data_IF_315324319173
#
_entry.id   IF_315324319173
#
_cell.length_a   1.000
_cell.length_b   1.000
_cell.length_c   1.000
_cell.angle_alpha   90.00
_cell.angle_beta   90.00
_cell.angle_gamma   90.00
#
_symmetry.space_group_name_H-M   'P 1'
#
loop_
_entity.id
_entity.type
_entity.pdbx_description
1 polymer ?
#
# COMPACT_ATOMS: atom_id res chain seq x y z
N UNK A 1 -15.27 34.97 -13.80
CA UNK A 1 -15.86 34.26 -12.27
C UNK A 1 -17.01 35.08 -11.49
N UNK A 2 -17.62 34.80 -11.54
CA UNK A 2 -19.07 35.73 -10.49
C UNK A 2 -19.01 34.96 -9.35
N UNK A 3 -18.69 35.53 -8.51
CA UNK A 3 -19.14 35.43 -7.18
C UNK A 3 -20.57 35.96 -6.64
N UNK A 4 -21.22 35.30 -6.06
CA UNK A 4 -22.83 34.93 -5.40
C UNK A 4 -22.49 35.22 -4.33
N UNK A 5 -23.10 36.28 -3.94
CA UNK A 5 -23.38 36.83 -1.76
C UNK A 5 -24.75 35.99 -1.49
N UNK A 6 -24.88 34.92 -1.03
CA UNK A 6 -25.91 34.69 -0.17
C UNK A 6 -26.44 35.46 0.79
N UNK A 7 -26.84 36.77 1.09
CA UNK A 7 -27.35 37.06 2.55
C UNK A 7 -28.24 36.20 3.04
N UNK A 8 -28.21 35.36 3.67
CA UNK A 8 -29.49 34.84 4.84
C UNK A 8 -28.69 35.19 6.40
N UNK A 9 -29.56 35.37 7.26
CA UNK A 9 -29.19 36.08 8.72
C UNK A 9 -29.54 34.13 9.11
N UNK A 10 -28.22 33.82 9.77
CA UNK A 10 -27.33 32.66 10.42
C UNK A 10 -26.05 33.07 10.92
N UNK A 11 -25.61 33.36 12.20
CA UNK A 11 -24.93 33.51 12.74
C UNK A 11 -23.60 32.62 13.12
N UNK A 12 -23.02 31.63 11.73
CA UNK A 12 -22.12 31.01 11.94
C UNK A 12 -21.55 30.96 10.79
N UNK A 13 -20.18 30.76 10.78
CA UNK A 13 -19.52 30.78 9.65
C UNK A 13 -19.81 29.66 8.89
N UNK A 14 -20.31 29.46 7.72
CA UNK A 14 -20.89 27.85 6.81
C UNK A 14 -19.34 28.38 5.76
N UNK A 15 -18.62 27.18 5.74
CA UNK A 15 -17.57 26.31 5.01
C UNK A 15 -18.47 26.02 3.48
N UNK A 16 -18.02 26.78 2.19
CA UNK A 16 -18.52 26.50 0.96
C UNK A 16 -17.56 25.33 0.21
N UNK A 17 -18.02 24.21 -0.30
CA UNK A 17 -17.43 23.51 -1.10
C UNK A 17 -17.52 23.53 -2.91
N UNK A 18 -16.06 24.00 -3.42
CA UNK A 18 -16.36 24.23 -5.11
C UNK A 18 -16.11 22.52 -5.47
N UNK A 19 -16.74 22.11 -6.33
CA UNK A 19 -17.17 21.47 -7.33
C UNK A 19 -17.39 22.08 -8.45
N UNK A 20 -16.13 21.52 -9.32
CA UNK A 20 -16.26 22.40 -10.82
C UNK A 20 -17.31 22.77 -11.43
N UNK A 21 -17.33 24.10 -11.28
CA UNK A 21 -18.38 24.20 -12.41
C UNK A 21 -20.18 24.17 -12.18
N UNK A 22 -20.76 23.93 -11.28
CA UNK A 22 -21.95 23.52 -11.06
C UNK A 22 -22.33 24.00 -8.94
N UNK A 23 -23.33 25.22 -8.90
CA UNK A 23 -23.62 25.47 -7.65
C UNK A 23 -22.66 25.16 -6.17
N UNK A 24 -22.08 26.33 -5.45
CA UNK A 24 -22.05 26.27 -4.35
C UNK A 24 -23.05 25.80 -3.29
N UNK A 25 -23.02 24.57 -3.01
CA UNK A 25 -24.06 24.00 -1.73
C UNK A 25 -23.52 24.31 -0.52
N UNK A 26 -23.98 24.76 0.81
CA UNK A 26 -23.96 24.38 1.78
C UNK A 26 -23.74 23.41 2.39
N UNK A 27 -22.33 23.47 3.71
CA UNK A 27 -22.03 22.04 4.07
C UNK A 27 -23.12 21.00 5.03
N UNK A 28 -24.24 22.25 5.35
CA UNK A 28 -25.31 21.84 6.22
C UNK A 28 -26.12 21.05 5.06
N UNK A 29 -26.75 21.45 3.52
CA UNK A 29 -27.43 20.70 2.79
C UNK A 29 -27.04 19.21 2.31
N UNK A 30 -25.64 19.42 2.08
CA UNK A 30 -24.98 18.20 1.88
C UNK A 30 -24.89 17.12 2.77
N UNK A 31 -24.73 17.26 4.05
CA UNK A 31 -25.42 16.11 5.00
C UNK A 31 -27.04 15.87 5.02
N UNK A 32 -27.97 16.07 4.59
CA UNK A 32 -29.14 15.79 4.60
C UNK A 32 -29.69 15.21 3.29
N UNK A 33 -29.33 15.75 2.12
CA UNK A 33 -29.86 15.37 0.87
C UNK A 33 -28.98 13.84 0.48
N UNK A 34 -27.62 13.68 1.08
CA UNK A 34 -26.98 12.61 1.04
C UNK A 34 -27.63 11.44 1.65
N UNK A 35 -28.23 11.74 2.74
CA UNK A 35 -28.72 10.64 3.85
C UNK A 35 -30.25 10.14 3.28
N UNK A 36 -30.69 10.86 2.21
CA UNK A 36 -31.97 10.27 1.49
C UNK A 36 -31.76 9.24 -0.01
N UNK A 37 -30.45 9.23 -0.54
CA UNK A 37 -30.20 9.03 -1.46
C UNK A 37 -29.97 7.75 -0.82
N UNK A 38 -29.94 6.45 -1.95
CA UNK A 38 -29.65 4.87 -1.96
C UNK A 38 -28.38 5.14 -2.12
N UNK A 39 -27.12 5.79 -1.47
CA UNK A 39 -25.52 6.13 -2.20
C UNK A 39 -25.31 4.34 -1.57
N UNK A 40 -23.94 4.08 -2.38
CA UNK A 40 -23.52 2.87 -2.16
C UNK A 40 -23.16 2.70 -0.51
N UNK A 41 -23.60 1.55 0.06
CA UNK A 41 -23.77 1.05 1.78
C UNK A 41 -22.86 1.74 2.40
N UNK A 42 -21.34 1.71 1.66
CA UNK A 42 -20.41 2.48 2.43
C UNK A 42 -20.09 3.61 3.14
N UNK A 43 -20.24 4.26 2.13
CA UNK A 43 -19.99 6.04 3.04
C UNK A 43 -21.22 6.15 4.43
N UNK A 44 -22.27 5.42 4.28
CA UNK A 44 -23.03 5.64 5.58
C UNK A 44 -22.55 4.86 7.02
N UNK A 45 -21.79 3.72 6.90
CA UNK A 45 -21.25 3.18 7.62
C UNK A 45 -20.01 3.82 8.65
N UNK A 46 -19.11 4.62 7.67
CA UNK A 46 -18.64 5.48 7.76
C UNK A 46 -18.91 6.70 8.48
N UNK A 47 -19.80 7.04 7.97
CA UNK A 47 -20.44 8.97 8.64
C UNK A 47 -20.95 8.16 9.60
N UNK A 48 -21.89 7.67 9.65
CA UNK A 48 -22.27 6.76 11.47
C UNK A 48 -21.27 6.64 12.04
N UNK A 49 -20.38 5.98 12.09
CA UNK A 49 -19.25 6.09 12.91
C UNK A 49 -18.47 7.07 13.21
N UNK A 50 -18.44 7.85 12.01
CA UNK A 50 -17.34 9.19 12.73
C UNK A 50 -19.02 10.14 13.47
N UNK A 51 -19.97 10.03 13.52
CA UNK A 51 -20.89 10.63 13.80
C UNK A 51 -21.34 10.04 15.47
N UNK A 52 -21.11 9.13 15.54
CA UNK A 52 -21.88 8.39 16.83
C UNK A 52 -20.53 8.71 17.78
N UNK A 53 -19.24 8.86 16.87
CA UNK A 53 -18.14 8.76 18.15
C UNK A 53 -17.77 10.55 18.50
N UNK A 54 -18.19 11.50 17.40
CA UNK A 54 -18.73 12.83 18.31
C UNK A 54 -19.34 13.05 18.97
N UNK A 55 -19.97 11.82 19.98
CA UNK A 55 -20.60 11.72 21.60
C UNK A 55 -19.78 11.07 22.47
N UNK A 56 -18.32 10.76 22.25
CA UNK A 56 -17.32 9.80 22.63
C UNK A 56 -16.26 10.17 22.39
N UNK A 57 -15.77 11.22 23.15
CA UNK A 57 -13.86 11.22 23.14
C UNK A 57 -13.66 10.08 23.22
N UNK A 58 -12.79 9.09 22.45
CA UNK A 58 -12.01 8.12 22.62
C UNK A 58 -10.87 8.29 23.92
N UNK A 59 -11.06 8.81 24.86
CA UNK A 59 -10.00 9.25 25.66
C UNK A 59 -9.48 8.10 26.26
N UNK A 60 -9.48 6.66 25.61
CA UNK A 60 -8.42 5.75 25.83
C UNK A 60 -7.85 5.02 24.87
N UNK A 61 -6.47 4.45 24.73
CA UNK A 61 -6.08 3.92 23.76
C UNK A 61 -6.55 2.93 23.14
N UNK A 62 -7.49 2.03 23.53
CA UNK A 62 -8.22 1.12 23.15
C UNK A 62 -9.32 1.41 22.12
N UNK A 63 -9.76 2.96 22.36
CA UNK A 63 -10.67 4.01 21.02
C UNK A 63 -10.43 3.71 19.97
N UNK A 64 -8.75 4.46 20.56
CA UNK A 64 -8.08 4.57 18.90
C UNK A 64 -7.43 3.15 17.74
N UNK A 65 -7.25 2.28 18.33
CA UNK A 65 -7.20 1.35 18.13
C UNK A 65 -8.20 0.48 17.24
N UNK A 66 -9.40 0.44 18.09
CA UNK A 66 -10.41 -0.03 17.22
C UNK A 66 -10.96 0.90 16.03
N UNK A 67 -11.06 2.23 16.55
CA UNK A 67 -11.16 3.17 15.31
C UNK A 67 -9.99 2.45 13.93
N UNK A 68 -8.61 2.13 13.81
CA UNK A 68 -7.74 1.88 13.27
C UNK A 68 -7.91 0.61 12.81
N UNK A 69 -8.16 -0.40 13.10
CA UNK A 69 -9.08 -1.70 13.06
C UNK A 69 -10.85 -1.31 12.09
N UNK A 70 -11.02 -0.62 12.36
CA UNK A 70 -12.53 -0.45 11.31
C UNK A 70 -12.32 0.08 10.01
N UNK A 71 -10.91 0.66 10.11
CA UNK A 71 -10.71 1.42 9.02
C UNK A 71 -10.23 0.29 8.14
N UNK A 72 -9.33 -0.47 8.86
CA UNK A 72 -8.57 -1.49 8.18
C UNK A 72 -9.93 -2.69 7.50
N UNK A 73 -10.78 -2.98 8.13
CA UNK A 73 -11.61 -4.14 7.82
C UNK A 73 -12.77 -3.34 6.57
N UNK A 74 -12.81 -1.98 6.87
CA UNK A 74 -13.47 -1.46 5.86
C UNK A 74 -12.83 -1.40 4.35
N UNK A 75 -11.74 -1.13 4.23
CA UNK A 75 -10.73 -1.05 2.98
C UNK A 75 -10.66 -2.21 2.46
N UNK A 76 -10.49 -3.33 3.65
CA UNK A 76 -10.55 -5.04 3.36
C UNK A 76 -11.82 -5.22 2.45
N UNK A 77 -12.82 -5.04 2.75
CA UNK A 77 -14.53 -5.15 2.53
C UNK A 77 -14.60 -4.70 1.21
N UNK A 78 -14.05 -3.28 0.95
CA UNK A 78 -14.28 -2.42 -0.14
C UNK A 78 -13.93 -3.48 -1.47
N UNK A 79 -12.58 -3.93 -1.32
CA UNK A 79 -11.86 -4.96 -2.60
C UNK A 79 -12.74 -6.07 -2.80
N UNK A 80 -13.26 -6.32 -2.04
CA UNK A 80 -14.84 -7.66 -2.02
C UNK A 80 -15.94 -7.33 -3.27
N UNK A 81 -16.09 -5.79 -3.40
CA UNK A 81 -17.00 -5.73 -4.31
C UNK A 81 -15.76 -5.27 -5.48
N UNK A 82 -14.67 -5.47 -5.76
CA UNK A 82 -13.90 -5.09 -7.07
C UNK A 82 -13.13 -6.46 -7.47
N UNK A 83 -14.26 -7.13 -6.98
CA UNK A 83 -13.65 -9.03 -7.20
C UNK A 83 -13.09 -9.18 -8.85
N UNK A 84 -13.88 -8.63 -9.58
CA UNK A 84 -13.75 -8.94 -11.24
C UNK A 84 -12.59 -8.65 -11.58
N UNK A 85 -12.31 -7.00 -11.19
CA UNK A 85 -11.22 -6.26 -11.30
C UNK A 85 -9.82 -6.98 -10.73
N UNK A 86 -10.09 -7.16 -9.56
CA UNK A 86 -9.06 -7.94 -9.02
C UNK A 86 -9.33 -9.93 -9.44
N UNK A 87 -9.93 -10.52 -9.70
CA UNK A 87 -9.47 -11.74 -10.83
C UNK A 87 -8.56 -11.04 -12.11
N UNK A 88 -9.15 -10.47 -12.55
CA UNK A 88 -8.35 -9.88 -13.63
C UNK A 88 -6.75 -9.82 -13.12
N UNK A 89 -6.60 -8.86 -12.62
CA UNK A 89 -5.18 -8.70 -11.96
C UNK A 89 -4.33 -10.40 -11.44
N UNK A 90 -5.22 -11.27 -10.57
CA UNK A 90 -5.06 -12.67 -10.55
C UNK A 90 -4.36 -13.17 -11.89
N UNK A 91 -5.11 -13.43 -12.91
CA UNK A 91 -4.63 -13.58 -14.41
C UNK A 91 -3.67 -13.20 -14.62
N UNK A 92 -3.26 -11.55 -14.33
CA UNK A 92 -2.39 -11.29 -14.79
C UNK A 92 -0.69 -11.76 -14.26
N UNK A 93 -0.95 -11.58 -13.26
CA UNK A 93 0.43 -12.18 -12.13
C UNK A 93 0.69 -13.53 -12.68
N UNK A 94 -0.16 -14.23 -12.72
CA UNK A 94 -0.30 -15.86 -12.90
C UNK A 94 0.52 -15.90 -15.01
N UNK A 95 -0.40 -14.94 -15.65
CA UNK A 95 0.17 -14.89 -16.88
C UNK A 95 2.24 -14.26 -16.73
N UNK A 96 2.02 -13.54 -16.30
CA UNK A 96 3.48 -12.71 -16.00
C UNK A 96 4.34 -14.20 -14.91
N UNK A 97 3.96 -14.79 -14.21
CA UNK A 97 4.61 -15.97 -14.00
C UNK A 97 5.24 -17.05 -14.41
N UNK A 98 4.06 -17.68 -15.41
CA UNK A 98 4.35 -18.57 -16.51
C UNK A 98 5.23 -17.99 -17.56
N UNK A 99 5.64 -16.77 -18.10
CA UNK A 99 6.50 -16.03 -19.05
C UNK A 99 7.96 -16.00 -18.19
N UNK A 100 7.70 -15.33 -17.09
CA UNK A 100 9.34 -15.73 -15.98
C UNK A 100 9.22 -16.71 -15.75
N UNK A 101 8.82 -17.56 -15.38
CA UNK A 101 8.73 -18.94 -15.37
C UNK A 101 9.83 -19.84 -16.64
N UNK A 102 9.21 -19.83 -18.24
CA UNK A 102 9.89 -19.96 -18.94
C UNK A 102 11.48 -19.98 -19.38
N UNK A 103 11.13 -18.19 -19.31
CA UNK A 103 12.76 -17.55 -19.22
C UNK A 103 13.98 -18.16 -18.16
N UNK A 104 13.38 -18.68 -17.14
CA UNK A 104 14.12 -19.17 -15.64
C UNK A 104 14.17 -20.35 -16.39
N UNK A 105 13.95 -21.62 -17.11
CA UNK A 105 13.80 -22.78 -17.27
C UNK A 105 15.10 -22.70 -18.61
N UNK A 106 14.51 -21.83 -19.45
CA UNK A 106 15.55 -21.67 -20.47
C UNK A 106 16.80 -21.00 -19.77
N UNK A 107 17.56 -20.47 -19.24
CA UNK A 107 18.52 -19.91 -18.46
C UNK A 107 19.07 -21.00 -17.77
N UNK A 108 18.40 -21.51 -16.82
CA UNK A 108 19.12 -23.03 -16.01
C UNK A 108 19.53 -23.94 -17.01
N UNK A 109 18.74 -24.30 -18.18
CA UNK A 109 19.47 -25.16 -19.42
C UNK A 109 21.11 -24.67 -19.36
N UNK A 110 21.43 -23.58 -19.47
CA UNK A 110 22.30 -23.24 -19.81
C UNK A 110 24.00 -23.35 -18.86
N UNK A 111 23.21 -22.62 -17.60
CA UNK A 111 23.70 -23.20 -16.44
C UNK A 111 23.01 -23.56 -15.24
N UNK A 112 23.25 -24.69 -15.06
CA UNK A 112 22.91 -25.63 -13.76
C UNK A 112 22.60 -24.76 -12.34
N UNK A 113 23.32 -23.99 -12.04
CA UNK A 113 23.00 -23.07 -10.83
C UNK A 113 23.47 -21.66 -11.05
N UNK A 114 23.19 -20.51 -10.29
CA UNK A 114 23.55 -19.16 -10.22
C UNK A 114 23.31 -18.67 -8.92
N UNK A 115 24.54 -18.30 -8.49
CA UNK A 115 24.43 -17.50 -7.28
C UNK A 115 24.17 -18.45 -6.00
N UNK A 116 24.06 -19.77 -5.97
CA UNK A 116 23.58 -20.60 -5.16
C UNK A 116 22.03 -21.12 -4.92
N UNK A 117 21.52 -20.54 -6.46
CA UNK A 117 20.16 -20.92 -6.62
C UNK A 117 19.89 -21.60 -7.66
N UNK A 118 19.29 -23.02 -7.77
CA UNK A 118 18.65 -24.22 -8.95
C UNK A 118 17.65 -23.55 -9.20
N UNK A 119 17.01 -23.86 -10.44
CA UNK A 119 16.06 -23.76 -11.39
C UNK A 119 14.71 -23.68 -10.21
N UNK A 120 14.71 -24.82 -9.41
CA UNK A 120 13.70 -25.27 -8.35
C UNK A 120 13.33 -23.75 -7.81
N UNK A 121 14.38 -23.32 -6.59
CA UNK A 121 14.78 -22.29 -5.99
C UNK A 121 14.23 -20.87 -6.45
N UNK A 122 14.98 -20.58 -8.22
CA UNK A 122 14.46 -19.33 -8.59
C UNK A 122 12.96 -19.49 -8.86
N UNK A 123 12.22 -20.70 -9.62
CA UNK A 123 11.18 -20.73 -10.11
C UNK A 123 10.09 -20.30 -8.75
N UNK A 124 10.25 -21.08 -6.62
CA UNK A 124 9.79 -20.40 -5.93
C UNK A 124 10.01 -19.04 -5.43
N UNK A 125 11.25 -18.58 -6.16
CA UNK A 125 11.35 -17.02 -5.92
C UNK A 125 10.42 -16.25 -6.75
N UNK A 126 10.36 -16.70 -7.65
CA UNK A 126 9.70 -15.89 -8.46
C UNK A 126 8.13 -15.99 -8.62
N UNK A 127 7.59 -17.20 -7.99
CA UNK A 127 6.17 -16.69 -7.55
C UNK A 127 5.94 -16.40 -6.74
N UNK A 128 6.61 -16.05 -5.48
CA UNK A 128 6.60 -15.61 -4.76
C UNK A 128 6.88 -14.20 -4.74
N UNK A 129 7.87 -13.65 -5.23
CA UNK A 129 7.55 -12.46 -6.06
C UNK A 129 6.16 -11.74 -6.64
N UNK A 130 5.50 -12.64 -8.15
CA UNK A 130 4.33 -12.34 -8.34
C UNK A 130 3.30 -12.73 -7.30
N UNK A 131 3.19 -13.26 -6.01
CA UNK A 131 2.33 -13.27 -5.14
C UNK A 131 2.34 -11.92 -4.21
N UNK A 132 3.88 -11.54 -4.20
CA UNK A 132 3.71 -10.54 -3.06
C UNK A 132 4.07 -9.17 -3.75
N UNK A 133 4.27 -8.77 -4.87
CA UNK A 133 4.18 -7.54 -5.53
C UNK A 133 2.91 -6.97 -5.70
N UNK A 134 1.94 -7.14 -5.27
CA UNK A 134 0.68 -6.38 -5.09
C UNK A 134 0.58 -5.82 -3.92
N UNK A 135 0.61 -6.63 -3.01
CA UNK A 135 1.05 -6.83 -1.63
C UNK A 135 1.50 -5.55 -0.99
N UNK A 136 3.05 -5.38 -1.41
CA UNK A 136 4.21 -4.16 -1.34
C UNK A 136 3.58 -3.35 -1.97
N UNK A 137 4.03 -3.49 -3.34
CA UNK A 137 4.42 -2.04 -4.01
C UNK A 137 2.43 -1.83 -4.67
N UNK A 138 1.52 -2.20 -5.01
CA UNK A 138 -0.09 -1.89 -5.54
C UNK A 138 0.02 -0.87 -6.56
N UNK A 139 0.59 -1.48 -7.76
CA UNK A 139 0.53 -1.25 -9.18
C UNK A 139 -0.34 0.16 -9.79
N UNK A 140 -0.31 1.78 -9.40
CA UNK A 140 -0.97 2.34 -10.04
C UNK A 140 -2.09 2.64 -8.62
N UNK A 141 -1.54 2.93 -7.54
CA UNK A 141 -2.22 3.08 -6.15
C UNK A 141 -1.37 4.97 -5.78
N UNK A 142 -2.48 6.04 -6.53
CA UNK A 142 -2.70 6.78 -6.26
C UNK A 142 -4.14 7.87 -5.51
N UNK A 143 -4.75 6.82 -4.83
CA UNK A 143 -5.85 7.20 -3.73
C UNK A 143 -5.04 8.66 -3.37
N UNK A 144 -3.70 9.06 -2.23
CA UNK A 144 -4.43 9.86 -1.38
C UNK A 144 -3.30 10.55 -2.56
N UNK A 145 -2.60 10.65 -3.60
CA UNK A 145 -2.43 11.81 -4.83
C UNK A 145 -3.86 12.36 -5.25
N UNK A 146 -4.83 11.61 -5.77
CA UNK A 146 -6.13 12.32 -6.24
C UNK A 146 -6.84 13.15 -5.16
N UNK A 147 -6.83 12.47 -3.99
CA UNK A 147 -7.54 12.83 -2.20
C UNK A 147 -6.51 14.20 -2.06
N UNK A 148 -5.16 14.42 -2.48
CA UNK A 148 -4.96 15.73 -2.39
C UNK A 148 -5.04 16.73 -3.48
N UNK A 149 -5.29 16.54 -4.58
CA UNK A 149 -5.30 17.10 -6.06
C UNK A 149 -6.83 17.76 -5.92
N UNK A 150 -7.90 16.85 -5.25
CA UNK A 150 -9.40 17.39 -5.56
C UNK A 150 -9.64 18.37 -4.34
N UNK A 151 -8.52 18.36 -3.25
CA UNK A 151 -8.42 19.36 -1.95
C UNK A 151 -9.25 18.21 -1.09
N UNK A 152 -9.55 17.17 -1.17
CA UNK A 152 -10.74 16.46 -0.01
C UNK A 152 -9.67 15.84 0.68
N UNK A 153 -8.50 15.75 1.33
CA UNK A 153 -7.20 15.89 1.82
C UNK A 153 -7.30 16.61 3.11
N UNK A 154 -8.29 17.36 3.21
CA UNK A 154 -8.27 18.97 4.13
C UNK A 154 -9.03 17.88 5.18
N UNK A 155 -10.19 17.13 4.60
CA UNK A 155 -11.10 16.52 5.43
C UNK A 155 -10.47 15.16 6.07
N UNK A 156 -9.55 14.42 5.83
CA UNK A 156 -8.52 14.21 5.84
C UNK A 156 -7.91 14.49 7.65
N UNK A 157 -7.21 15.67 7.45
CA UNK A 157 -6.43 16.22 7.85
C UNK A 157 -7.05 16.65 8.85
N UNK A 158 -8.91 17.21 8.66
CA UNK A 158 -8.84 17.02 10.03
C UNK A 158 -9.90 16.39 11.13
N UNK A 159 -9.44 15.03 10.52
CA UNK A 159 -9.87 13.64 11.55
C UNK A 159 -9.35 14.04 12.66
N UNK A 160 -10.26 13.56 13.96
CA UNK A 160 -9.46 13.29 14.70
C UNK A 160 -8.37 11.76 15.37
N UNK A 161 -7.20 11.97 14.34
CA UNK A 161 -6.79 10.90 14.45
C UNK A 161 -5.17 11.16 13.55
N UNK A 162 -4.19 10.61 13.78
CA UNK A 162 -2.96 10.95 12.69
C UNK A 162 -3.09 10.27 11.73
N UNK A 163 -2.53 11.17 10.42
CA UNK A 163 -3.23 11.22 9.27
C UNK A 163 -2.65 9.86 8.61
N UNK A 164 -1.10 9.76 9.15
CA UNK A 164 -0.01 8.90 8.69
C UNK A 164 -1.02 7.28 9.06
N UNK A 165 -1.19 7.21 10.31
CA UNK A 165 -2.23 6.19 10.68
C UNK A 165 -3.11 5.53 10.18
N UNK A 166 -4.63 6.68 9.64
CA UNK A 166 -5.25 6.90 9.08
C UNK A 166 -4.65 5.55 7.73
N UNK A 167 -3.82 6.36 6.80
CA UNK A 167 -3.25 5.66 5.44
C UNK A 167 -3.22 4.61 5.70
N UNK A 168 -2.24 3.94 6.37
CA UNK A 168 -1.22 2.98 6.76
C UNK A 168 -2.49 2.10 7.17
N UNK A 169 -3.58 1.90 8.15
CA UNK A 169 -4.63 1.44 8.52
C UNK A 169 -5.05 0.84 7.45
N UNK A 170 -5.40 1.80 6.01
CA UNK A 170 -6.08 1.96 5.28
C UNK A 170 -5.72 0.94 4.11
N UNK A 171 -4.59 0.99 3.77
CA UNK A 171 -3.26 0.52 3.41
C UNK A 171 -3.19 -1.05 3.44
N UNK A 172 -3.09 -1.75 4.91
CA UNK A 172 -3.05 -2.45 5.71
C UNK A 172 -3.92 -3.57 5.21
N UNK A 173 -5.15 -2.99 5.48
CA UNK A 173 -6.55 -3.64 5.61
C UNK A 173 -6.69 -4.29 3.74
N UNK A 174 -6.03 -3.73 2.69
CA UNK A 174 -6.17 -3.79 1.17
C UNK A 174 -5.42 -4.96 1.26
N UNK A 175 -3.88 -4.31 1.89
CA UNK A 175 -3.02 -5.53 1.59
C UNK A 175 -3.29 -6.68 2.07
N UNK A 176 -4.01 -7.26 3.43
CA UNK A 176 -4.43 -8.48 3.50
C UNK A 176 -6.01 -9.02 2.95
N UNK A 177 -6.29 -8.29 2.29
CA UNK A 177 -7.24 -8.72 0.93
C UNK A 177 -6.36 -9.08 -0.35
N UNK A 178 -5.24 -8.57 -0.71
CA UNK A 178 -4.54 -9.08 -1.58
C UNK A 178 -3.73 -10.40 -1.29
N UNK A 179 -3.26 -10.05 -0.03
CA UNK A 179 -2.39 -11.66 0.51
C UNK A 179 -3.57 -12.70 0.29
N UNK A 180 -4.43 -12.66 0.62
CA UNK A 180 -5.64 -13.97 0.55
C UNK A 180 -6.15 -14.07 -0.70
N UNK A 181 -6.11 -13.05 -1.49
CA UNK A 181 -7.02 -13.28 -2.75
C UNK A 181 -6.18 -13.42 -4.12
N UNK A 182 -5.38 -12.69 -3.97
CA UNK A 182 -4.17 -12.54 -5.18
C UNK A 182 -2.80 -13.34 -4.69
N UNK A 183 -2.46 -12.91 -3.40
CA UNK A 183 -1.11 -13.70 -2.99
C UNK A 183 -0.66 -15.05 -3.22
N UNK A 184 -2.05 -15.50 -2.09
CA UNK A 184 -2.20 -17.10 -1.84
C UNK A 184 -2.52 -17.91 -3.26
N UNK A 185 -3.41 -17.49 -4.37
CA UNK A 185 -3.62 -18.14 -5.28
C UNK A 185 -2.73 -18.26 -6.20
N UNK A 186 -2.08 -16.74 -6.44
CA UNK A 186 -0.82 -16.71 -6.96
C UNK A 186 0.09 -17.85 -7.09
N UNK A 187 0.80 -17.88 -5.84
CA UNK A 187 1.78 -19.09 -5.46
C UNK A 187 0.97 -20.12 -5.73
N UNK A 188 0.19 -20.46 -5.17
CA UNK A 188 -0.92 -22.35 -5.38
C UNK A 188 -0.61 -22.37 -6.85
N UNK A 189 -0.89 -21.47 -7.59
CA UNK A 189 -0.70 -22.40 -9.09
C UNK A 189 0.70 -22.40 -9.55
N UNK A 190 1.60 -21.12 -9.52
CA UNK A 190 3.03 -21.67 -9.49
C UNK A 190 3.47 -22.94 -8.93
N UNK A 191 3.46 -23.22 -8.13
CA UNK A 191 3.32 -24.63 -7.68
C UNK A 191 2.90 -25.26 -8.14
N UNK A 192 1.76 -25.52 -8.79
CA UNK A 192 0.54 -26.39 -9.10
C UNK A 192 1.13 -26.70 -10.58
N UNK A 193 1.45 -25.56 -10.92
CA UNK A 193 2.08 -25.47 -12.63
C UNK A 193 3.79 -25.75 -12.78
N UNK A 194 4.26 -25.89 -12.18
CA UNK A 194 6.22 -25.96 -11.80
C UNK A 194 6.17 -27.04 -11.19
N UNK A 195 5.12 -27.68 -10.28
CA UNK A 195 5.80 -29.13 -9.27
C UNK A 195 6.85 -29.02 -8.22
N UNK A 196 7.21 -27.35 -7.95
CA UNK A 196 8.14 -27.38 -6.83
C UNK A 196 8.01 -27.26 -5.95
N UNK A 197 6.47 -27.79 -5.30
CA UNK A 197 6.27 -28.04 -4.43
C UNK A 197 6.36 -26.83 -2.96
N UNK A 198 6.29 -26.97 -1.88
CA UNK A 198 6.35 -25.81 -0.59
C UNK A 198 7.63 -25.83 -0.20
N UNK A 199 7.94 -24.18 0.33
CA UNK A 199 9.40 -24.41 0.79
C UNK A 199 9.27 -24.09 2.23
N UNK A 200 10.44 -24.56 2.71
CA UNK A 200 10.92 -24.50 4.05
C UNK A 200 9.96 -25.22 5.31
N UNK A 201 10.29 -25.17 6.37
CA UNK A 201 9.76 -25.73 7.55
C UNK A 201 8.69 -24.49 7.99
N UNK A 202 7.94 -25.24 8.90
CA UNK A 202 7.02 -24.46 9.75
C UNK A 202 7.63 -22.79 10.27
N UNK A 203 9.23 -23.06 10.66
CA UNK A 203 9.77 -21.99 11.32
C UNK A 203 9.83 -20.91 10.25
N UNK A 204 10.29 -21.03 9.27
CA UNK A 204 10.22 -20.42 7.74
C UNK A 204 9.15 -19.26 7.52
N UNK A 205 7.67 -20.01 7.70
CA UNK A 205 6.29 -19.58 7.47
C UNK A 205 6.50 -18.59 8.61
N UNK A 206 6.57 -18.70 9.65
CA UNK A 206 6.14 -17.66 10.89
C UNK A 206 7.38 -16.80 10.77
N UNK A 207 8.45 -16.65 10.26
CA UNK A 207 9.66 -15.87 9.75
C UNK A 207 9.50 -15.16 9.12
N UNK A 208 9.06 -15.64 7.67
CA UNK A 208 8.17 -14.91 6.73
C UNK A 208 7.53 -14.43 6.76
N UNK A 209 6.09 -15.02 7.11
CA UNK A 209 5.00 -13.71 7.88
C UNK A 209 5.11 -12.48 8.57
N UNK A 210 6.01 -12.37 9.59
CA UNK A 210 6.61 -11.17 10.16
C UNK A 210 7.34 -10.47 9.29
N UNK A 211 8.21 -10.93 7.99
CA UNK A 211 9.09 -10.28 7.17
C UNK A 211 8.30 -9.69 6.16
N UNK A 212 7.36 -10.40 5.82
CA UNK A 212 5.55 -10.03 5.01
C UNK A 212 5.43 -8.51 5.37
N UNK A 213 4.60 -8.88 6.49
CA UNK A 213 4.62 -7.87 7.75
C UNK A 213 5.04 -6.55 7.38
N UNK A 214 6.68 -6.39 8.00
CA UNK A 214 7.41 -5.49 8.12
C UNK A 214 7.81 -4.85 6.53
N UNK A 215 7.77 -5.95 5.59
CA UNK A 215 8.12 -5.36 4.15
C UNK A 215 7.09 -4.74 3.67
N UNK A 216 5.87 -5.13 4.03
CA UNK A 216 4.27 -4.72 3.65
C UNK A 216 4.41 -3.06 4.55
N UNK A 217 4.67 -3.31 5.50
CA UNK A 217 4.74 -1.66 5.97
C UNK A 217 5.61 -0.77 5.96
N UNK A 218 6.74 -1.14 5.31
CA UNK A 218 7.37 -0.13 4.39
C UNK A 218 7.28 0.07 3.36
N UNK A 219 6.65 -0.59 2.16
CA UNK A 219 5.87 -0.28 1.15
C UNK A 219 4.26 0.77 1.27
N UNK A 220 4.14 0.52 2.33
CA UNK A 220 2.56 1.02 2.88
C UNK A 220 3.47 2.76 2.76
N UNK A 221 4.46 2.84 3.50
CA UNK A 221 5.00 4.20 3.71
C UNK A 221 6.05 4.71 2.93
N UNK A 222 6.60 3.78 1.77
CA UNK A 222 6.93 4.27 0.45
C UNK A 222 5.47 4.92 -0.71
N UNK A 223 4.64 4.10 -0.74
CA UNK A 223 3.63 4.53 -1.33
C UNK A 223 3.00 6.00 -0.98
N UNK A 224 2.80 6.18 0.30
CA UNK A 224 2.34 7.52 1.06
C UNK A 224 3.33 8.51 0.66
N UNK A 225 4.57 8.21 0.48
CA UNK A 225 5.53 9.36 0.44
C UNK A 225 5.69 9.13 -1.16
N UNK A 226 5.34 8.71 -2.04
CA UNK A 226 5.20 9.05 -3.48
C UNK A 226 4.15 9.78 -3.65
N UNK A 227 3.28 9.44 -3.20
CA UNK A 227 1.62 10.26 -3.29
C UNK A 227 1.81 11.93 -2.73
N UNK A 228 2.57 11.71 -1.37
CA UNK A 228 2.35 12.94 -0.59
C UNK A 228 3.26 14.40 -2.13
N UNK A 229 4.32 13.24 -2.76
CA UNK A 229 4.38 14.64 -3.75
C UNK A 229 3.89 15.44 -4.76
N UNK A 230 2.36 15.01 -4.48
CA UNK A 230 1.30 15.94 -5.09
C UNK A 230 1.21 17.35 -4.31
N UNK A 231 1.35 17.58 -3.36
CA UNK A 231 1.14 18.97 -2.20
C UNK A 231 2.42 19.88 -3.25
N UNK A 232 3.36 19.33 -3.69
CA UNK A 232 4.33 20.68 -4.52
C UNK A 232 4.13 20.24 -5.85
N UNK A 233 3.69 18.71 -6.47
CA UNK A 233 3.76 19.45 -8.03
C UNK A 233 2.20 18.61 -8.53
N UNK A 234 1.39 19.53 -9.64
CA UNK A 234 0.47 19.12 -10.06
C UNK A 234 0.72 17.94 -11.04
N UNK A 235 1.41 17.61 -11.69
CA UNK A 235 1.84 16.40 -12.43
C UNK A 235 2.27 15.19 -11.94
N UNK A 236 1.68 15.04 -10.43
CA UNK A 236 2.73 14.25 -9.14
C UNK A 236 2.46 12.73 -10.25
N UNK A 237 1.25 12.21 -10.86
CA UNK A 237 1.41 11.09 -11.54
C UNK A 237 2.47 10.04 -12.03
N UNK A 238 3.55 11.15 -13.00
CA UNK A 238 4.62 10.70 -13.49
C UNK A 238 5.60 10.26 -12.65
N UNK A 239 5.47 11.53 -11.81
CA UNK A 239 7.01 11.10 -10.65
C UNK A 239 6.50 9.58 -9.76
N UNK A 240 5.38 9.79 -9.69
CA UNK A 240 4.66 8.80 -8.50
C UNK A 240 4.80 7.16 -9.44
N UNK A 241 4.72 7.60 -10.43
CA UNK A 241 5.34 6.24 -11.93
C UNK A 241 6.76 6.28 -11.89
N UNK A 242 7.30 6.88 -12.10
CA UNK A 242 8.80 6.88 -11.75
C UNK A 242 9.65 6.45 -10.43
N UNK A 243 8.63 6.46 -9.12
CA UNK A 243 9.10 5.71 -7.81
C UNK A 243 8.79 3.89 -7.58
N UNK A 244 7.57 4.10 -8.91
CA UNK A 244 7.12 2.53 -8.78
C UNK A 244 8.41 1.84 -9.83
N UNK A 245 8.50 2.75 -10.96
CA UNK A 245 9.60 1.80 -11.66
C UNK A 245 10.41 1.34 -11.04
N UNK A 246 11.40 2.08 -10.08
CA UNK A 246 12.67 2.26 -9.38
C UNK A 246 12.31 1.27 -8.39
N UNK A 247 11.24 1.28 -7.84
CA UNK A 247 11.07 0.31 -6.77
C UNK A 247 11.14 -1.32 -6.95
N UNK A 248 10.37 -1.16 -8.20
CA UNK A 248 10.07 -3.41 -9.09
C UNK A 248 12.00 -3.22 -9.61
N UNK A 249 12.41 -2.46 -9.81
CA UNK A 249 13.55 -2.99 -10.03
C UNK A 249 14.45 -3.38 -9.00
N UNK A 250 14.45 -2.50 -7.97
CA UNK A 250 15.42 -2.66 -7.13
C UNK A 250 14.70 -3.77 -5.60
N UNK A 251 13.81 -4.09 -5.81
CA UNK A 251 12.91 -5.52 -5.08
C UNK A 251 13.45 -6.45 -5.35
N UNK A 252 13.76 -6.96 -6.33
CA UNK A 252 14.12 -8.45 -7.63
C UNK A 252 12.91 -8.36 -8.09
N UNK A 253 11.74 -7.30 -8.35
CA UNK A 253 10.67 -8.08 -9.10
C UNK A 253 10.98 -8.70 -10.90
N UNK A 254 11.86 -7.89 -11.45
CA UNK A 254 12.30 -8.51 -12.81
C UNK A 254 13.42 -9.26 -12.53
N UNK A 255 14.57 -9.42 -11.87
CA UNK A 255 15.83 -9.92 -11.57
C UNK A 255 15.81 -10.24 -10.24
N UNK A 256 15.66 -11.40 -10.01
CA UNK A 256 16.07 -11.94 -8.28
C UNK A 256 17.36 -11.35 -8.14
N UNK A 257 17.31 -10.50 -7.03
CA UNK A 257 18.20 -9.99 -6.17
C UNK A 257 19.50 -10.61 -5.89
N UNK A 258 19.65 -11.50 -5.55
CA UNK A 258 20.76 -12.48 -5.27
C UNK A 258 21.53 -12.46 -7.14
N UNK A 259 21.19 -12.51 -7.93
CA UNK A 259 21.90 -12.45 -9.51
C UNK A 259 22.33 -10.59 -9.82
N UNK A 260 22.47 -9.97 -9.35
CA UNK A 260 23.02 -8.81 -9.56
C UNK A 260 24.64 -8.72 -9.32
N UNK A 261 25.59 -7.87 -9.37
CA UNK A 261 26.99 -8.37 -9.20
C UNK A 261 26.93 -7.74 -8.29
N UNK A 262 28.25 -8.15 -7.65
CA UNK A 262 29.05 -8.28 -6.07
C UNK A 262 28.36 -6.38 -5.81
N UNK A 263 29.14 -5.39 -6.54
CA UNK A 263 28.84 -3.97 -6.39
C UNK A 263 27.14 -3.51 -6.25
N UNK A 264 26.70 -3.98 -6.90
CA UNK A 264 25.03 -4.01 -6.83
C UNK A 264 24.83 -4.19 -5.60
N UNK A 265 25.11 -6.18 -4.92
CA UNK A 265 24.20 -6.18 -3.99
C UNK A 265 25.18 -5.54 -2.88
N UNK A 266 26.49 -4.88 -2.95
CA UNK A 266 26.40 -4.19 -1.81
C UNK A 266 25.40 -2.70 -1.40
N UNK A 267 25.01 -2.40 -1.98
CA UNK A 267 24.66 -0.79 -2.40
C UNK A 267 23.22 -1.43 -2.18
N UNK A 268 21.98 -2.34 -2.59
CA UNK A 268 21.03 -2.89 -3.01
C UNK A 268 20.47 -3.22 -1.57
N UNK A 269 21.50 -3.96 -1.07
CA UNK A 269 20.96 -5.00 0.72
C UNK A 269 20.85 -3.59 1.69
N UNK A 270 21.21 -2.54 1.57
CA UNK A 270 21.17 -0.94 2.58
C UNK A 270 19.80 -0.18 1.69
N UNK A 271 19.15 -0.45 0.99
CA UNK A 271 18.01 -0.09 0.21
C UNK A 271 16.75 -0.10 1.11
N UNK A 272 16.09 0.36 0.87
CA UNK A 272 14.54 -0.08 1.83
C UNK A 272 13.87 -0.90 0.55
N UNK A 273 14.39 -0.70 -0.52
CA UNK A 273 13.30 -1.96 -1.33
C UNK A 273 13.92 -3.75 -1.17
N UNK A 274 15.40 -3.27 -0.85
CA UNK A 274 15.56 -5.28 -0.49
C UNK A 274 14.42 -5.70 0.03
N UNK A 275 13.80 -4.86 1.76
CA UNK A 275 13.31 -5.02 2.55
C UNK A 275 11.95 -5.75 2.04
N UNK A 276 11.46 -5.16 0.76
CA UNK A 276 9.41 -4.95 0.30
C UNK A 276 9.72 -6.93 0.48
N UNK A 277 10.68 -7.52 -0.70
CA UNK A 277 10.07 -8.36 -1.49
C UNK A 277 11.22 -9.49 -1.53
N UNK A 278 12.43 -9.06 -1.45
CA UNK A 278 13.47 -9.96 -1.03
C UNK A 278 13.65 -10.78 -0.21
N UNK A 279 14.22 -9.94 0.77
CA UNK A 279 14.50 -10.28 2.12
C UNK A 279 13.13 -11.43 2.88
N UNK A 280 12.00 -11.20 2.61
CA UNK A 280 10.51 -11.73 3.23
C UNK A 280 11.22 -13.48 1.89
N UNK A 281 11.21 -13.28 0.68
CA UNK A 281 11.47 -14.65 0.05
C UNK A 281 12.50 -15.24 0.32
N UNK A 282 13.62 -14.61 0.48
CA UNK A 282 14.84 -15.62 0.61
C UNK A 282 14.50 -16.29 2.16
N UNK A 283 13.97 -15.71 3.43
CA UNK A 283 13.23 -16.58 4.47
C UNK A 283 13.03 -17.73 4.29
N UNK A 284 11.64 -17.33 3.10
CA UNK A 284 10.72 -18.62 3.65
C UNK A 284 11.51 -19.48 2.23
N UNK A 285 12.52 -19.59 1.22
CA UNK A 285 13.64 -20.21 0.92
C UNK A 285 14.73 -21.09 1.79
N UNK A 286 14.60 -20.29 2.59
CA UNK A 286 16.11 -20.89 3.82
C UNK A 286 17.23 -20.13 3.45
N UNK A 287 17.01 -19.27 2.44
CA UNK A 287 18.44 -18.83 2.47
C UNK A 287 19.07 -17.52 2.53
N UNK A 288 18.25 -17.26 3.73
CA UNK A 288 19.27 -16.63 5.01
C UNK A 288 19.63 -17.60 6.09
N UNK A 289 20.62 -17.80 7.03
CA UNK A 289 20.80 -18.84 7.84
C UNK A 289 20.34 -17.84 8.81
N UNK A 290 19.90 -18.98 9.82
CA UNK A 290 19.62 -18.34 11.27
C UNK A 290 20.19 -17.70 12.17
N UNK A 291 21.59 -17.28 12.07
CA UNK A 291 22.28 -16.58 12.48
C UNK A 291 22.25 -15.13 11.94
N UNK A 292 21.41 -15.10 10.82
CA UNK A 292 21.17 -13.44 10.19
C UNK A 292 19.95 -13.71 9.77
N UNK A 293 18.86 -13.84 10.64
CA UNK A 293 17.44 -14.23 10.57
C UNK A 293 17.08 -13.20 11.36
N UNK A 294 18.02 -12.63 12.86
CA UNK A 294 17.30 -11.49 12.91
C UNK A 294 18.12 -10.18 12.97
N UNK A 295 19.08 -10.30 12.04
CA UNK A 295 19.93 -9.30 11.78
C UNK A 295 19.25 -8.50 10.77
N UNK A 296 18.33 -9.39 9.90
CA UNK A 296 17.92 -8.93 8.35
C UNK A 296 16.18 -8.44 8.76
N UNK A 297 15.14 -8.92 9.90
CA UNK A 297 14.41 -8.50 10.69
C UNK A 297 14.46 -7.39 10.82
N UNK A 298 15.29 -7.35 11.84
CA UNK A 298 16.08 -5.94 12.67
C UNK A 298 15.91 -4.63 11.72
N UNK A 299 16.93 -4.84 10.69
CA UNK A 299 17.25 -3.91 9.03
C UNK A 299 15.69 -4.02 8.82
N UNK A 300 14.58 -4.37 8.55
CA UNK A 300 13.45 -4.14 8.38
C UNK A 300 12.49 -3.17 9.05
N UNK A 301 12.73 -3.49 10.22
CA UNK A 301 12.25 -2.83 10.92
C UNK A 301 12.99 -1.06 10.88
N UNK A 302 14.22 -1.00 11.20
CA UNK A 302 14.54 0.04 10.89
C UNK A 302 14.12 0.70 9.91
N UNK A 303 14.07 0.39 8.77
CA UNK A 303 13.72 0.71 7.31
C UNK A 303 12.18 1.26 7.74
N UNK A 304 11.08 0.86 8.48
CA UNK A 304 9.89 1.14 9.00
C UNK A 304 9.70 2.36 9.49
N UNK A 305 11.15 2.07 10.60
CA UNK A 305 10.79 3.87 11.72
C UNK A 305 11.48 4.65 10.64
N UNK A 306 12.64 4.45 9.78
CA UNK A 306 13.06 5.49 8.89
C UNK A 306 12.04 5.79 8.02
N UNK A 307 11.54 5.34 7.56
CA UNK A 307 10.34 5.58 6.60
C UNK A 307 8.99 6.05 6.94
N UNK A 308 8.52 5.68 8.42
CA UNK A 308 7.69 6.33 9.00
C UNK A 308 8.08 8.02 9.52
N UNK A 309 9.12 8.00 9.85
CA UNK A 309 9.91 9.45 10.31
C UNK A 309 9.84 10.66 9.44
N UNK A 310 10.31 9.86 7.69
CA UNK A 310 10.88 11.18 6.94
C UNK A 310 9.26 10.85 6.44
N UNK A 311 8.16 9.92 6.53
CA UNK A 311 6.86 10.89 6.07
C UNK A 311 6.19 11.67 7.09
N UNK A 312 6.36 11.57 8.32
CA UNK A 312 5.62 12.60 9.38
C UNK A 312 6.42 14.05 9.02
N UNK A 313 7.77 13.92 8.34
CA UNK A 313 8.32 15.29 8.38
C UNK A 313 7.76 15.92 6.76
N UNK A 314 7.63 14.90 5.87
CA UNK A 314 7.10 15.25 4.83
C UNK A 314 5.77 15.81 4.73
N UNK A 315 4.55 15.29 5.59
CA UNK A 315 3.70 15.69 6.04
C UNK A 315 3.14 17.05 6.63
N UNK A 316 3.70 16.73 7.52
CA UNK A 316 4.24 18.26 8.34
C UNK A 316 4.85 19.40 7.50
N UNK A 317 5.82 19.22 6.71
CA UNK A 317 5.96 20.17 5.66
C UNK A 317 4.85 20.48 4.67
N UNK A 318 4.26 19.26 4.52
CA UNK A 318 3.24 19.79 3.35
C UNK A 318 2.04 20.24 3.87
N UNK A 319 1.40 20.12 5.43
CA UNK A 319 0.38 20.54 5.87
C UNK A 319 0.65 22.26 5.81
N UNK A 320 1.51 22.79 5.97
CA UNK A 320 2.29 24.14 6.10
C UNK A 320 1.49 25.01 4.35
N UNK A 321 1.49 24.09 3.67
CA UNK A 321 1.05 24.64 1.85
C UNK A 321 -0.04 24.05 1.74
N UNK A 322 -1.10 23.11 2.48
CA UNK A 322 -2.49 23.53 2.35
C UNK A 322 -3.05 24.94 2.83
N UNK A 323 -3.53 25.47 1.75
CA UNK A 323 -3.98 27.12 1.90
C UNK A 323 -5.32 26.90 1.78
N UNK A 324 -6.08 27.02 2.89
CA UNK A 324 -7.68 26.52 3.18
C UNK A 324 -8.39 27.93 2.32
N UNK A 325 -8.47 28.17 1.26
CA UNK A 325 -9.28 28.82 0.43
C UNK A 325 -10.86 28.69 1.37
N UNK A 326 -10.75 30.07 2.02
CA UNK A 326 -12.03 30.53 2.78
C UNK A 326 -11.88 31.10 4.37
N UNK A 327 -10.63 31.75 4.35
CA UNK A 327 -10.19 32.72 5.25
C UNK A 327 -11.09 34.26 5.09
#
# INVERSE_FOLDING_TARGET
>A
MHFYKLEGHVNTPGYYVMIQGKQAIPHNFVSAELMNEPGPPMLGGLLGFCVEQNNAHPTGGDGMLRFYVEVARTAFRRQLIYRWANLAGLLTNIFFGIIFSYVIIALFHARPSVAGFNVRDTLRYTWLVQAMVMIVLTFGWYDLMLTIRSGAVISDLSKPCDFYWYWFSREFGRNIYYLIYRGLPTYVAGMLLFSFGAPGDWHNWLAFLLSLTLGASVGIAYRVLYNAVAFWFLEARAIGTLFVVIALFFTGSYVPIPFFPRWALAIIQWLPFNALINVPAQILLGKIPENALLFELGRQLLWVIIMTLVIRIVIAAAARRVVVQGG
#
